data_IF_847058800789
#
_entry.id   IF_847058800789
#
_cell.length_a   1.000
_cell.length_b   1.000
_cell.length_c   1.000
_cell.angle_alpha   90.00
_cell.angle_beta   90.00
_cell.angle_gamma   90.00
#
_symmetry.space_group_name_H-M   'P 1'
#
loop_
_entity.id
_entity.type
_entity.pdbx_description
1 polymer ?
#
# COMPACT_ATOMS: atom_id res chain seq x y z
N UNK A 1 22.73 -18.39 -10.65
CA UNK A 1 23.17 -17.31 -10.46
C UNK A 1 21.90 -16.25 -10.22
N UNK A 2 22.14 -15.27 -10.05
CA UNK A 2 20.62 -14.66 -9.61
C UNK A 2 21.02 -13.48 -8.04
N UNK A 3 21.54 -13.31 -8.41
CA UNK A 3 21.98 -11.91 -7.14
C UNK A 3 21.01 -10.83 -8.15
N UNK A 4 19.60 -10.96 -7.67
CA UNK A 4 18.76 -9.90 -8.00
C UNK A 4 19.11 -8.46 -7.10
N UNK A 5 20.04 -7.66 -7.69
CA UNK A 5 20.08 -6.52 -6.99
C UNK A 5 19.14 -5.26 -6.69
N UNK A 6 18.85 -5.44 -5.23
CA UNK A 6 17.74 -4.56 -5.13
C UNK A 6 18.13 -3.02 -5.20
N UNK A 7 17.25 -2.96 -6.51
CA UNK A 7 16.74 -1.51 -7.09
C UNK A 7 16.09 -1.47 -6.69
N UNK A 8 16.00 -0.04 -5.58
CA UNK A 8 14.68 0.57 -5.10
C UNK A 8 13.86 0.94 -6.00
N UNK A 9 12.79 0.72 -7.01
CA UNK A 9 11.93 1.71 -8.01
C UNK A 9 12.59 3.10 -7.73
N UNK A 10 12.86 3.58 -8.89
CA UNK A 10 12.51 4.96 -8.89
C UNK A 10 11.34 6.05 -7.97
N UNK A 11 10.27 5.45 -8.56
CA UNK A 11 9.47 5.60 -8.07
C UNK A 11 9.09 5.66 -6.48
N UNK A 12 9.36 4.60 -5.67
CA UNK A 12 9.47 5.10 -4.69
C UNK A 12 10.69 5.57 -3.42
N UNK A 13 12.21 6.17 -4.58
CA UNK A 13 12.78 7.08 -4.54
C UNK A 13 12.29 8.36 -4.05
N UNK A 14 11.82 8.52 -5.30
CA UNK A 14 10.98 10.14 -5.09
C UNK A 14 10.45 10.24 -4.68
N UNK A 15 9.39 9.57 -4.22
CA UNK A 15 8.46 9.54 -2.66
C UNK A 15 9.01 9.31 -1.33
N UNK A 16 9.79 8.94 -1.05
CA UNK A 16 10.76 8.79 0.54
C UNK A 16 11.29 9.82 0.26
N UNK A 17 11.94 10.39 -1.03
CA UNK A 17 12.81 11.67 -0.51
C UNK A 17 11.71 12.93 -0.74
N UNK A 18 10.74 12.96 -1.17
CA UNK A 18 9.83 14.41 -1.06
C UNK A 18 9.45 13.94 0.57
N UNK A 19 8.93 12.94 0.75
CA UNK A 19 7.98 12.57 2.52
C UNK A 19 9.02 13.06 3.15
N UNK A 20 10.61 12.60 3.24
CA UNK A 20 11.75 13.24 4.06
C UNK A 20 11.85 14.80 3.59
N UNK A 21 11.74 15.33 3.05
CA UNK A 21 11.98 16.79 3.04
C UNK A 21 10.81 17.50 3.19
N UNK A 22 9.74 16.82 3.22
CA UNK A 22 8.01 17.22 3.65
C UNK A 22 8.18 17.29 5.43
N UNK A 23 9.02 16.52 6.26
CA UNK A 23 8.65 15.93 7.39
C UNK A 23 10.22 16.69 8.13
N UNK A 24 11.09 17.12 7.35
CA UNK A 24 12.27 18.16 8.25
C UNK A 24 11.90 19.25 8.36
N UNK A 25 10.64 19.99 7.23
CA UNK A 25 10.45 21.01 6.95
C UNK A 25 11.71 21.97 5.88
N UNK A 26 11.89 20.65 5.13
CA UNK A 26 13.48 21.74 4.34
C UNK A 26 12.48 21.81 2.71
N UNK A 27 12.79 23.68 2.86
CA UNK A 27 11.81 24.02 1.27
C UNK A 27 12.39 23.10 -0.02
N UNK A 28 11.96 22.68 -0.60
CA UNK A 28 12.20 21.79 -1.99
C UNK A 28 11.89 22.08 -3.11
N UNK A 29 11.81 21.98 -4.18
CA UNK A 29 11.54 21.69 -5.61
C UNK A 29 10.94 20.65 -6.17
N UNK A 30 9.79 20.13 -6.07
CA UNK A 30 9.58 18.77 -6.44
C UNK A 30 10.31 18.60 -7.98
N UNK A 31 10.12 19.56 -8.63
CA UNK A 31 11.35 19.18 -9.67
C UNK A 31 12.26 18.95 -9.73
N UNK A 32 13.30 19.65 -8.91
CA UNK A 32 14.63 19.08 -8.76
C UNK A 32 15.16 17.80 -8.16
N UNK A 33 14.09 17.13 -7.47
CA UNK A 33 14.19 15.52 -6.82
C UNK A 33 13.59 14.58 -8.15
N UNK A 34 13.00 15.16 -9.09
CA UNK A 34 12.40 14.27 -10.13
C UNK A 34 13.92 14.33 -10.64
N UNK A 35 14.23 15.45 -11.59
CA UNK A 35 15.50 15.56 -12.20
C UNK A 35 16.66 14.80 -11.45
N UNK A 36 16.93 15.00 -10.04
CA UNK A 36 17.91 14.11 -9.31
C UNK A 36 18.00 12.71 -9.62
N UNK A 37 16.77 12.59 -9.62
CA UNK A 37 16.51 10.76 -10.01
C UNK A 37 16.15 10.22 -11.40
N UNK A 38 16.37 11.18 -12.08
CA UNK A 38 16.13 10.85 -13.55
C UNK A 38 15.00 10.67 -14.35
N UNK A 39 13.98 11.58 -13.77
CA UNK A 39 12.27 11.24 -13.99
C UNK A 39 11.94 12.83 -14.63
N UNK A 40 11.30 12.51 -15.58
CA UNK A 40 10.80 13.24 -16.19
C UNK A 40 9.51 14.51 -15.36
N UNK A 41 9.33 15.70 -16.18
CA UNK A 41 8.74 16.41 -15.14
C UNK A 41 7.24 15.28 -14.97
N UNK A 42 6.47 15.34 -15.99
CA UNK A 42 5.50 14.70 -16.26
C UNK A 42 5.38 14.03 -15.50
N UNK A 43 6.01 12.38 -15.54
CA UNK A 43 5.88 11.28 -14.72
C UNK A 43 5.89 11.33 -13.22
N UNK A 44 6.94 12.43 -12.76
CA UNK A 44 6.96 12.99 -11.45
C UNK A 44 6.12 13.55 -11.18
N UNK A 45 4.95 14.29 -11.54
CA UNK A 45 4.18 14.89 -11.46
C UNK A 45 2.79 13.48 -11.33
N UNK A 46 2.88 12.61 -12.54
CA UNK A 46 2.06 11.43 -12.20
C UNK A 46 2.27 10.48 -10.83
N UNK A 47 3.43 10.78 -10.39
CA UNK A 47 3.78 9.88 -9.19
C UNK A 47 3.42 10.38 -7.96
N UNK A 48 3.35 11.60 -8.15
CA UNK A 48 3.23 12.31 -6.93
C UNK A 48 1.21 12.67 -6.67
N UNK A 49 1.01 12.40 -7.92
CA UNK A 49 -0.84 12.72 -7.53
C UNK A 49 -1.22 11.42 -7.40
N UNK A 50 -0.61 9.86 -8.00
CA UNK A 50 -0.85 8.91 -7.51
C UNK A 50 -0.38 8.35 -6.25
N UNK A 51 0.28 8.81 -6.00
CA UNK A 51 0.66 8.87 -4.35
C UNK A 51 -0.14 9.40 -3.28
N UNK A 52 -0.81 10.79 -3.46
CA UNK A 52 -2.13 12.04 -2.86
C UNK A 52 -2.96 10.79 -3.39
N UNK A 53 -3.36 9.86 -4.43
CA UNK A 53 -4.69 9.15 -4.22
C UNK A 53 -4.66 7.79 -3.35
N UNK A 54 -3.11 7.13 -3.36
CA UNK A 54 -3.28 6.12 -2.92
C UNK A 54 -3.31 6.24 -0.80
N UNK A 55 -3.28 7.34 -0.26
CA UNK A 55 -3.58 7.55 0.85
C UNK A 55 -5.12 7.26 1.95
N UNK A 56 -6.21 7.32 0.59
CA UNK A 56 -7.74 7.19 0.63
C UNK A 56 -7.97 5.95 0.23
N UNK A 57 -7.13 4.92 -0.34
CA UNK A 57 -8.37 3.75 -0.99
C UNK A 57 -8.66 2.98 -0.22
N UNK A 58 -9.11 3.49 0.77
CA UNK A 58 -9.73 2.64 2.70
C UNK A 58 -10.97 3.51 2.66
N UNK A 59 -10.47 4.77 1.88
CA UNK A 59 -11.68 6.05 2.34
C UNK A 59 -13.02 6.44 1.63
N UNK A 60 -12.49 5.79 0.39
CA UNK A 60 -12.75 5.86 -0.97
C UNK A 60 -14.65 4.94 -1.05
N UNK A 61 -15.56 5.73 -0.65
CA UNK A 61 -16.84 4.93 -0.91
C UNK A 61 -17.53 4.22 -1.80
N UNK A 62 -16.84 4.27 -3.84
CA UNK A 62 -16.49 3.63 -4.71
C UNK A 62 -15.54 2.66 -4.51
N UNK A 63 -14.94 2.32 -3.98
CA UNK A 63 -13.71 1.79 -3.37
C UNK A 63 -14.26 0.32 -3.03
N UNK A 64 -14.09 -0.80 -4.23
CA UNK A 64 -14.55 -2.28 -4.09
C UNK A 64 -13.93 -2.98 -2.57
N UNK A 65 -14.32 -3.14 -1.92
CA UNK A 65 -13.50 -4.23 -0.87
C UNK A 65 -13.27 -5.11 -1.70
N UNK A 66 -12.16 -5.07 -1.61
CA UNK A 66 -10.79 -5.74 -2.62
C UNK A 66 -10.02 -6.44 -1.42
N UNK A 67 -11.29 -7.98 -1.55
CA UNK A 67 -10.17 -8.28 0.06
C UNK A 67 -9.23 -8.41 -0.55
N UNK A 68 -8.01 -8.45 0.37
CA UNK A 68 -6.52 -8.46 0.85
C UNK A 68 -6.13 -10.07 0.08
N UNK A 69 -6.31 -9.85 -1.46
CA UNK A 69 -5.72 -11.22 -2.16
C UNK A 69 -4.24 -11.51 -2.10
N UNK A 70 -3.85 -11.01 -1.08
CA UNK A 70 -1.90 -11.36 -0.50
C UNK A 70 -2.22 -11.73 0.52
N UNK A 71 -1.98 -13.12 0.51
CA UNK A 71 -2.38 -13.82 1.80
C UNK A 71 -2.01 -15.93 1.44
N UNK A 72 -2.34 -16.61 2.20
CA UNK A 72 -2.67 -17.24 2.58
C UNK A 72 -4.30 -17.75 2.23
N UNK A 73 -5.31 -17.98 1.69
CA UNK A 73 -6.39 -18.76 1.25
C UNK A 73 -7.02 -19.10 2.89
N UNK A 74 -7.95 -18.43 2.91
CA UNK A 74 -8.58 -18.22 4.59
C UNK A 74 -8.99 -19.98 4.14
N UNK A 75 -8.62 -20.99 5.45
CA UNK A 75 -8.92 -22.33 5.37
C UNK A 75 -10.15 -22.31 5.82
N UNK A 76 -10.93 -21.66 6.82
CA UNK A 76 -12.61 -21.68 7.04
C UNK A 76 -13.13 -20.54 6.26
N UNK A 77 -14.18 -20.40 5.99
CA UNK A 77 -15.32 -19.67 5.54
C UNK A 77 -16.06 -18.99 6.52
N UNK A 78 -16.66 -17.63 6.24
CA UNK A 78 -17.99 -17.28 7.42
C UNK A 78 -19.13 -18.10 7.68
N UNK A 79 -19.03 -19.50 6.77
CA UNK A 79 -19.79 -20.42 7.32
C UNK A 79 -19.65 -21.41 8.23
N UNK A 80 -18.26 -21.63 8.23
CA UNK A 80 -17.47 -22.46 8.98
C UNK A 80 -17.66 -22.45 10.31
N UNK A 81 -17.44 -20.70 10.66
CA UNK A 81 -17.28 -20.08 12.04
C UNK A 81 -18.37 -19.77 11.99
N UNK A 82 -19.67 -19.65 11.56
CA UNK A 82 -20.79 -19.75 12.06
C UNK A 82 -21.27 -21.58 12.50
N UNK A 83 -21.12 -22.16 11.96
CA UNK A 83 -21.22 -23.71 12.22
C UNK A 83 -19.96 -23.95 13.57
N UNK A 84 -19.15 -23.92 13.89
CA UNK A 84 -18.73 -23.82 14.87
C UNK A 84 -18.92 -22.90 16.18
N UNK A 85 -18.97 -21.80 15.91
CA UNK A 85 -19.71 -20.85 17.04
C UNK A 85 -21.34 -21.69 17.68
N UNK A 86 -22.09 -22.13 16.75
CA UNK A 86 -22.91 -22.47 17.35
C UNK A 86 -23.44 -24.05 17.52
N UNK A 87 -22.01 -24.91 17.26
CA UNK A 87 -21.41 -26.02 17.99
C UNK A 87 -21.06 -25.89 19.13
N UNK A 88 -20.10 -24.66 19.69
CA UNK A 88 -19.88 -24.02 20.96
C UNK A 88 -20.94 -23.74 21.96
N UNK A 89 -22.19 -23.19 21.26
CA UNK A 89 -23.10 -23.01 22.54
C UNK A 89 -24.24 -23.92 22.37
N UNK A 90 -24.15 -24.93 21.51
CA UNK A 90 -25.08 -26.34 21.88
C UNK A 90 -24.42 -27.21 23.02
N UNK A 91 -23.16 -27.62 22.82
CA UNK A 91 -22.40 -28.51 23.24
C UNK A 91 -22.25 -28.35 24.54
N UNK A 92 -21.60 -26.70 24.59
CA UNK A 92 -20.96 -26.10 26.04
C UNK A 92 -19.76 -26.83 26.41
N UNK A 93 -19.19 -26.32 26.72
CA UNK A 93 -17.45 -26.23 27.51
C UNK A 93 -17.76 -27.47 28.83
N UNK A 94 -17.73 -28.38 28.84
CA UNK A 94 -18.01 -28.89 30.19
C UNK A 94 -15.90 -29.31 30.33
#
# INVERSE_FOLDING_TARGET
MGNGHHHTPKKAKVIGTISFLEKEKIPHFKSRVFRHFGVSQRQGWEIVRQQRNRRNLKDDPDYPDLEETRGRKRILTPDDLRAMEKLIWEYGFE
#
